data_IF_878596707192
#
_entry.id   IF_878596707192
#
_cell.length_a   1.000
_cell.length_b   1.000
_cell.length_c   1.000
_cell.angle_alpha   90.00
_cell.angle_beta   90.00
_cell.angle_gamma   90.00
#
_symmetry.space_group_name_H-M   'P 1'
#
loop_
_entity.id
_entity.type
_entity.pdbx_description
1 polymer ?
#
# COMPACT_ATOMS: atom_id res chain seq x y z
N UNK A 1 -6.17 -19.23 -11.42
CA UNK A 1 -5.33 -18.42 -11.93
C UNK A 1 -4.84 -17.54 -11.22
N UNK A 2 -4.77 -16.42 -10.66
CA UNK A 2 -3.68 -15.69 -10.26
C UNK A 2 -2.28 -16.80 -9.57
N UNK A 3 -2.76 -17.31 -8.65
CA UNK A 3 -1.46 -17.65 -7.82
C UNK A 3 -0.65 -18.56 -8.55
N UNK A 4 -1.17 -19.48 -9.74
CA UNK A 4 -0.29 -19.96 -10.53
C UNK A 4 0.77 -18.89 -11.88
N UNK A 5 0.17 -17.95 -11.98
CA UNK A 5 0.98 -16.70 -12.56
C UNK A 5 2.17 -15.78 -11.35
N UNK A 6 1.65 -16.10 -10.21
CA UNK A 6 2.26 -15.18 -9.45
C UNK A 6 3.66 -16.15 -9.07
N UNK A 7 3.60 -17.40 -8.90
CA UNK A 7 4.42 -18.52 -8.73
C UNK A 7 5.39 -18.91 -9.67
N UNK A 8 4.97 -18.88 -11.03
CA UNK A 8 5.66 -18.73 -12.23
C UNK A 8 6.78 -17.30 -12.46
N UNK A 9 6.46 -16.71 -12.11
CA UNK A 9 6.69 -15.17 -12.17
C UNK A 9 8.07 -15.31 -11.26
N UNK A 10 7.75 -15.34 -10.01
CA UNK A 10 8.68 -15.51 -8.68
C UNK A 10 9.88 -16.68 -9.24
N UNK A 11 9.47 -17.94 -9.82
CA UNK A 11 10.28 -18.77 -9.77
C UNK A 11 11.68 -18.44 -11.08
N UNK A 12 10.96 -17.14 -12.21
CA UNK A 12 11.85 -17.19 -12.90
C UNK A 12 12.76 -15.66 -12.46
N UNK A 13 12.29 -15.14 -11.32
CA UNK A 13 13.15 -13.91 -11.18
C UNK A 13 13.75 -13.91 -9.66
N UNK A 14 13.78 -14.82 -8.96
CA UNK A 14 14.21 -15.13 -7.84
C UNK A 14 15.85 -15.19 -7.95
N UNK A 15 16.44 -15.93 -9.13
CA UNK A 15 17.65 -16.10 -9.28
C UNK A 15 18.03 -15.00 -10.67
N UNK A 16 17.46 -13.81 -10.68
CA UNK A 16 17.93 -12.87 -11.24
C UNK A 16 19.26 -12.03 -11.12
N UNK A 17 20.50 -12.03 -11.55
CA UNK A 17 21.16 -11.50 -11.57
C UNK A 17 21.23 -9.75 -10.97
N UNK A 18 20.06 -8.88 -11.67
CA UNK A 18 19.93 -7.69 -11.21
C UNK A 18 19.09 -8.06 -9.66
N UNK A 19 19.90 -7.07 -8.97
CA UNK A 19 19.76 -7.50 -7.27
C UNK A 19 18.36 -6.36 -6.95
N UNK A 20 17.67 -5.74 -7.57
CA UNK A 20 16.89 -4.95 -7.55
C UNK A 20 15.06 -6.04 -7.66
N UNK A 21 15.74 -6.74 -9.31
CA UNK A 21 14.67 -7.41 -9.27
C UNK A 21 14.54 -8.60 -8.77
N UNK A 22 15.43 -9.55 -8.03
CA UNK A 22 15.36 -10.20 -7.05
C UNK A 22 15.01 -10.01 -5.74
N UNK A 23 15.34 -8.79 -4.87
CA UNK A 23 14.67 -8.33 -4.24
C UNK A 23 13.35 -8.05 -3.82
N UNK A 24 12.67 -7.58 -5.27
CA UNK A 24 11.35 -7.33 -5.50
C UNK A 24 11.16 -9.22 -5.41
N UNK A 25 11.46 -9.88 -5.85
CA UNK A 25 11.04 -11.65 -6.14
C UNK A 25 10.89 -12.17 -4.47
N UNK A 26 12.23 -12.06 -3.68
CA UNK A 26 11.92 -12.18 -2.57
C UNK A 26 10.97 -11.73 -1.26
N UNK A 27 10.68 -10.12 -1.53
CA UNK A 27 9.81 -9.56 -1.06
C UNK A 27 8.62 -10.42 -1.29
N UNK A 28 8.34 -10.50 -2.75
CA UNK A 28 6.74 -10.82 -2.81
C UNK A 28 6.84 -12.49 -2.34
N UNK A 29 7.77 -13.40 -2.62
CA UNK A 29 7.58 -14.51 -1.73
C UNK A 29 7.43 -14.62 -0.24
N UNK A 30 8.07 -13.84 0.37
CA UNK A 30 7.76 -13.74 2.16
C UNK A 30 6.21 -13.02 2.55
N UNK A 31 5.23 -12.36 1.21
CA UNK A 31 4.26 -11.62 1.89
C UNK A 31 3.26 -12.79 0.69
N UNK A 32 3.31 -13.91 0.31
CA UNK A 32 2.59 -14.37 -0.62
C UNK A 32 1.43 -14.50 -0.23
N UNK A 33 1.40 -14.87 1.25
CA UNK A 33 -0.14 -15.24 2.52
C UNK A 33 -1.02 -13.97 2.14
N UNK A 34 -0.32 -12.73 2.47
CA UNK A 34 -0.96 -11.44 2.35
C UNK A 34 -1.70 -11.15 0.90
N UNK A 35 -0.76 -11.77 -0.07
CA UNK A 35 -1.47 -11.57 -1.35
C UNK A 35 -2.65 -12.12 -1.91
N UNK A 36 -2.49 -13.31 -1.58
CA UNK A 36 -3.73 -14.28 -1.76
C UNK A 36 -5.16 -13.80 -0.92
N UNK A 37 -4.78 -13.39 0.21
CA UNK A 37 -5.83 -13.46 1.43
C UNK A 37 -6.49 -11.60 0.91
N UNK A 38 -5.87 -10.90 0.03
CA UNK A 38 -6.24 -9.45 -0.31
C UNK A 38 -6.63 -10.15 -1.76
N UNK A 39 -6.80 -10.88 -2.37
CA UNK A 39 -7.26 -10.87 -3.88
C UNK A 39 -8.29 -11.80 -3.42
N UNK A 40 -8.80 -12.70 -2.32
CA UNK A 40 -9.74 -13.50 -1.80
C UNK A 40 -10.89 -12.62 -1.08
N UNK A 41 -9.96 -11.78 0.20
CA UNK A 41 -11.04 -10.82 0.46
C UNK A 41 -12.14 -10.15 -0.53
N UNK A 42 -13.17 -10.03 0.11
CA UNK A 42 -14.55 -8.84 -0.78
C UNK A 42 -14.33 -7.53 -0.65
N UNK A 43 -13.32 -7.08 0.94
CA UNK A 43 -13.01 -5.85 1.14
C UNK A 43 -11.90 -5.05 0.21
N UNK A 44 -12.08 -3.93 -0.59
CA UNK A 44 -11.05 -3.16 -1.37
C UNK A 44 -10.30 -2.16 -0.40
N UNK A 45 -9.05 -2.28 -0.75
CA UNK A 45 -8.45 -1.35 0.00
C UNK A 45 -8.90 0.25 -0.46
N UNK A 46 -9.72 0.30 -1.72
CA UNK A 46 -9.83 2.06 -2.04
C UNK A 46 -9.97 2.64 -1.03
N UNK A 47 -10.89 2.45 0.08
CA UNK A 47 -11.24 3.02 0.72
C UNK A 47 -10.48 4.05 1.79
N UNK A 48 -9.51 3.06 2.14
CA UNK A 48 -8.03 3.56 3.12
C UNK A 48 -7.06 3.96 2.32
N UNK A 49 -6.95 3.92 0.68
CA UNK A 49 -6.16 4.77 -0.32
C UNK A 49 -6.48 6.04 -0.58
N UNK A 50 -7.97 6.32 -0.76
CA UNK A 50 -8.63 7.56 -0.57
C UNK A 50 -8.25 8.45 0.81
N UNK A 51 -8.44 7.63 1.73
CA UNK A 51 -7.66 8.34 2.85
C UNK A 51 -6.90 8.76 3.37
N UNK A 52 -5.82 8.34 2.69
CA UNK A 52 -4.36 7.99 2.64
C UNK A 52 -4.12 9.24 1.85
N UNK A 53 -4.66 9.74 0.45
CA UNK A 53 -4.05 10.78 -0.71
C UNK A 53 -4.95 11.66 -0.04
N UNK A 54 -6.73 11.66 0.65
CA UNK A 54 -6.50 13.09 1.57
C UNK A 54 -5.96 13.96 2.31
N UNK A 55 -5.21 12.52 2.98
CA UNK A 55 -4.40 13.21 4.25
C UNK A 55 -3.15 13.59 3.43
N UNK A 56 -2.47 12.91 2.62
CA UNK A 56 -1.01 13.69 1.68
C UNK A 56 -1.66 14.89 1.23
N UNK A 57 -2.79 15.14 0.37
CA UNK A 57 -3.08 16.31 0.40
C UNK A 57 -3.42 17.26 1.27
N UNK A 58 -3.96 17.38 2.30
CA UNK A 58 -4.13 18.24 4.11
C UNK A 58 -2.57 18.50 3.97
N UNK A 59 -1.72 17.56 4.03
CA UNK A 59 0.02 18.00 4.44
C UNK A 59 0.24 18.85 3.54
N UNK A 60 0.20 18.30 1.92
CA UNK A 60 0.79 19.28 0.93
C UNK A 60 0.12 20.72 0.65
N UNK A 61 -1.51 20.86 0.78
CA UNK A 61 -1.77 21.97 0.78
C UNK A 61 -1.27 23.23 2.09
N UNK A 62 -1.03 22.63 2.90
CA UNK A 62 -0.71 23.24 4.48
C UNK A 62 0.82 23.85 3.86
N UNK A 63 1.56 23.32 3.76
CA UNK A 63 3.31 23.59 3.44
C UNK A 63 4.00 23.13 4.97
N UNK A 64 3.32 21.96 4.88
CA UNK A 64 3.81 21.63 6.50
C UNK A 64 3.43 21.77 7.46
N UNK A 65 3.13 21.30 8.53
CA UNK A 65 2.59 21.36 9.61
C UNK A 65 3.72 21.20 10.81
N UNK A 66 3.57 22.43 11.60
CA UNK A 66 4.82 22.99 12.59
C UNK A 66 4.39 22.02 13.83
N UNK A 67 2.83 21.98 14.06
CA UNK A 67 2.51 21.16 15.17
C UNK A 67 1.17 20.30 14.83
N UNK A 68 2.11 19.00 15.46
CA UNK A 68 1.21 17.77 14.81
C UNK A 68 -0.04 17.95 15.64
N UNK A 69 -0.74 18.26 16.38
CA UNK A 69 -2.18 18.63 16.77
C UNK A 69 -2.96 18.99 16.19
N UNK A 70 -2.37 20.45 15.32
CA UNK A 70 -3.19 21.19 14.37
C UNK A 70 -3.34 19.85 12.87
N UNK A 71 -2.58 19.21 12.64
CA UNK A 71 -2.47 18.45 11.64
C UNK A 71 -3.63 17.38 11.51
N UNK A 72 -3.78 17.08 13.10
CA UNK A 72 -4.21 15.44 13.70
C UNK A 72 -5.77 16.06 13.81
N UNK A 73 -6.03 17.43 13.99
CA UNK A 73 -7.27 18.07 14.03
C UNK A 73 -7.93 18.38 12.61
N UNK A 74 -7.01 19.31 11.37
CA UNK A 74 -7.33 19.23 10.61
C UNK A 74 -7.64 17.92 9.36
N UNK A 75 -6.97 16.88 9.99
CA UNK A 75 -6.96 15.34 9.50
C UNK A 75 -8.27 15.03 9.92
N UNK A 76 -8.82 14.92 10.87
CA UNK A 76 -10.10 14.13 11.95
C UNK A 76 -11.13 15.31 11.27
N UNK A 77 -11.31 16.67 10.98
CA UNK A 77 -12.30 17.48 10.60
C UNK A 77 -12.91 17.09 9.14
N UNK A 78 -11.66 16.83 8.01
CA UNK A 78 -11.87 16.51 6.68
C UNK A 78 -12.18 14.93 6.60
N UNK A 79 -11.40 14.38 7.16
CA UNK A 79 -11.68 12.41 7.32
C UNK A 79 -12.95 11.93 8.02
N UNK A 80 -13.99 12.90 9.01
CA UNK A 80 -14.71 12.20 9.99
C UNK A 80 -16.05 11.93 8.82
N UNK A 81 -16.65 12.50 7.30
CA UNK A 81 -17.51 12.02 6.39
C UNK A 81 -17.13 10.43 6.19
N UNK A 82 -16.03 10.39 6.02
CA UNK A 82 -15.18 9.09 4.86
C UNK A 82 -15.44 8.00 5.88
N UNK A 83 -15.65 8.03 7.24
CA UNK A 83 -15.86 6.85 8.39
C UNK A 83 -17.04 6.30 8.51
#
# INVERSE_FOLDING_TARGET
QAKRRLEAWIHRYVCCPCSAVRAIAKSLVRRTDEIISCILSPYSNGKIEGTNNKIKLIKRRGYGYRNIQRFALRVRLETANIL
#
